data_IF_844074407657
#
_entry.id   IF_844074407657
#
_cell.length_a   1.000
_cell.length_b   1.000
_cell.length_c   1.000
_cell.angle_alpha   90.00
_cell.angle_beta   90.00
_cell.angle_gamma   90.00
#
_symmetry.space_group_name_H-M   'P 1'
#
loop_
_entity.id
_entity.type
_entity.pdbx_description
1 polymer ?
#
# COMPACT_ATOMS: atom_id res chain seq x y z
N UNK A 1 -12.61 2.42 2.19
CA UNK A 1 -12.55 2.42 0.83
C UNK A 1 -12.76 3.83 0.56
N UNK A 2 -11.70 5.16 1.26
CA UNK A 2 -11.78 6.46 0.45
C UNK A 2 -10.06 6.74 0.25
N UNK A 3 -10.31 7.97 -0.32
CA UNK A 3 -8.72 8.47 -0.08
C UNK A 3 -7.95 8.24 0.60
N UNK A 4 -8.39 8.78 1.64
CA UNK A 4 -7.42 8.56 2.99
C UNK A 4 -6.82 7.31 3.47
N UNK A 5 -7.12 6.19 3.01
CA UNK A 5 -6.31 4.70 2.83
C UNK A 5 -5.59 4.32 1.86
N UNK A 6 -5.31 5.14 0.36
CA UNK A 6 -4.71 5.31 -0.35
C UNK A 6 -3.35 6.53 0.66
N UNK A 7 -3.82 7.31 1.15
CA UNK A 7 -2.93 8.75 1.75
C UNK A 7 -2.00 7.39 3.12
N UNK A 8 -2.64 6.51 3.32
CA UNK A 8 -2.05 5.41 4.62
C UNK A 8 -1.01 4.91 4.15
N UNK A 9 -1.01 4.27 2.51
CA UNK A 9 0.05 3.06 2.13
C UNK A 9 1.17 4.21 0.81
N UNK A 10 0.80 5.22 0.83
CA UNK A 10 1.86 6.11 0.80
C UNK A 10 2.63 6.80 1.57
N UNK A 11 1.90 7.44 2.43
CA UNK A 11 2.79 7.44 4.03
C UNK A 11 4.07 6.28 4.57
N UNK A 12 3.51 5.28 4.52
CA UNK A 12 3.92 3.81 4.72
C UNK A 12 5.09 3.67 3.46
N UNK A 13 5.07 4.07 2.47
CA UNK A 13 6.31 3.85 1.62
C UNK A 13 7.46 5.40 1.55
N UNK A 14 6.74 6.19 2.39
CA UNK A 14 7.70 7.06 2.67
C UNK A 14 8.48 7.53 3.78
N UNK A 15 7.79 6.87 4.44
CA UNK A 15 8.43 6.84 5.81
C UNK A 15 10.01 6.67 5.80
N UNK A 16 10.92 7.18 6.65
CA UNK A 16 12.55 6.38 6.54
C UNK A 16 12.63 5.74 7.37
N UNK A 17 11.73 4.87 7.95
CA UNK A 17 12.28 3.28 8.48
C UNK A 17 11.79 2.58 6.92
N UNK A 18 11.11 2.93 6.20
CA UNK A 18 10.70 2.18 5.15
C UNK A 18 12.02 2.38 3.67
N UNK A 19 13.19 2.65 3.69
CA UNK A 19 14.27 2.80 3.07
C UNK A 19 14.45 1.86 2.20
N UNK A 20 14.21 0.53 2.97
CA UNK A 20 15.03 -0.87 2.11
C UNK A 20 13.76 -1.36 1.52
N UNK A 21 12.88 -0.47 1.32
CA UNK A 21 10.92 -1.35 0.54
C UNK A 21 11.26 -0.79 -0.64
N UNK A 22 11.98 -1.73 -1.71
CA UNK A 22 11.88 -1.08 -3.04
C UNK A 22 11.02 -1.58 -3.88
N UNK A 23 10.65 -1.40 -5.74
CA UNK A 23 10.16 -2.31 -6.30
C UNK A 23 8.51 -2.92 -5.40
N UNK A 24 8.24 -2.40 -4.68
CA UNK A 24 7.09 -3.00 -4.54
C UNK A 24 6.11 -2.83 -4.96
N UNK A 25 4.78 -3.69 -5.14
CA UNK A 25 3.36 -2.98 -5.56
C UNK A 25 2.51 -3.49 -4.45
N UNK A 26 1.78 -2.16 -3.36
CA UNK A 26 1.05 -2.32 -2.77
C UNK A 26 0.13 -2.29 -3.42
N UNK A 27 -1.07 -3.32 -2.70
CA UNK A 27 -2.35 -3.28 -3.19
C UNK A 27 -3.41 -2.77 -2.63
N UNK A 28 -4.16 -1.27 -2.41
CA UNK A 28 -5.06 -0.89 -1.74
C UNK A 28 -6.92 -1.34 -1.45
N UNK A 29 -6.89 -2.40 -1.90
CA UNK A 29 -8.14 -2.92 -2.52
C UNK A 29 -9.42 -3.46 -1.49
N UNK A 30 -8.86 -3.14 0.01
CA UNK A 30 -9.79 -4.28 1.68
C UNK A 30 -9.26 -5.64 1.07
N UNK A 31 -8.63 -6.50 -0.18
CA UNK A 31 -8.38 -7.60 0.02
C UNK A 31 -8.87 -8.19 -1.15
N UNK A 32 -9.98 -7.51 -2.16
CA UNK A 32 -10.65 -7.83 -3.32
C UNK A 32 -10.06 -8.18 -4.11
N UNK A 33 -8.40 -8.05 -4.29
CA UNK A 33 -7.46 -8.87 -5.35
C UNK A 33 -6.88 -9.68 -4.86
N UNK A 34 -7.02 -10.31 -3.82
CA UNK A 34 -6.34 -11.45 -2.94
C UNK A 34 -6.41 -12.81 -3.09
N UNK A 35 -8.44 -12.94 -3.50
CA UNK A 35 -8.93 -14.48 -4.23
C UNK A 35 -9.25 -13.91 -5.78
N UNK A 36 -8.82 -13.36 -6.74
CA UNK A 36 -9.05 -12.97 -7.27
C UNK A 36 -7.76 -14.29 -8.62
N UNK A 37 -8.30 -15.28 -8.28
CA UNK A 37 -7.76 -16.44 -9.25
C UNK A 37 -8.53 -17.72 -8.54
#
# INVERSE_FOLDING_TARGET
GGPGDIGHAVAFFADDDSWYITGQVLYVCGGRSVGAY
#
